data_IF_488418410404
#
_entry.id   IF_488418410404
#
_cell.length_a   1.000
_cell.length_b   1.000
_cell.length_c   1.000
_cell.angle_alpha   90.00
_cell.angle_beta   90.00
_cell.angle_gamma   90.00
#
_symmetry.space_group_name_H-M   'P 1'
#
loop_
_entity.id
_entity.type
_entity.pdbx_description
1 polymer ?
#
# COMPACT_ATOMS: atom_id res chain seq x y z
N UNK A 1 -19.50 -48.20 17.14
CA UNK A 1 -19.25 -46.88 15.94
C UNK A 1 -20.26 -45.88 16.69
N UNK A 2 -21.22 -46.33 17.30
CA UNK A 2 -22.29 -44.78 18.17
C UNK A 2 -20.95 -43.89 18.82
N UNK A 3 -20.61 -44.52 19.57
CA UNK A 3 -19.53 -43.51 20.95
C UNK A 3 -18.32 -42.89 20.32
N UNK A 4 -17.82 -43.15 18.75
CA UNK A 4 -16.96 -42.56 18.09
C UNK A 4 -17.62 -41.32 17.54
N UNK A 5 -18.70 -41.64 17.40
CA UNK A 5 -19.69 -40.43 16.62
C UNK A 5 -19.89 -39.27 17.83
N UNK A 6 -20.65 -39.96 18.85
CA UNK A 6 -20.48 -38.76 19.77
C UNK A 6 -19.50 -38.13 20.03
N UNK A 7 -18.34 -38.80 20.74
CA UNK A 7 -16.78 -38.13 20.85
C UNK A 7 -16.68 -36.97 19.65
N UNK A 8 -16.87 -37.23 18.10
CA UNK A 8 -16.45 -36.79 17.57
C UNK A 8 -17.12 -35.40 17.59
N UNK A 9 -18.42 -35.72 17.59
CA UNK A 9 -19.73 -34.52 17.96
C UNK A 9 -19.04 -33.34 18.70
N UNK A 10 -18.75 -34.09 20.33
CA UNK A 10 -18.40 -33.37 21.52
C UNK A 10 -17.11 -32.36 21.11
N UNK A 11 -15.96 -33.13 20.88
CA UNK A 11 -14.75 -32.49 20.57
C UNK A 11 -15.24 -31.56 19.71
N UNK A 12 -15.73 -31.74 18.47
CA UNK A 12 -16.41 -30.81 17.66
C UNK A 12 -16.86 -29.56 17.85
N UNK A 13 -17.60 -29.90 18.96
CA UNK A 13 -18.76 -28.80 19.75
C UNK A 13 -17.56 -28.14 20.42
N UNK A 14 -17.27 -28.58 21.40
CA UNK A 14 -15.78 -27.72 21.91
C UNK A 14 -15.23 -27.14 21.21
N UNK A 15 -14.17 -27.12 20.08
CA UNK A 15 -13.58 -26.50 18.85
C UNK A 15 -14.27 -25.20 18.78
N UNK A 16 -15.80 -25.53 18.36
CA UNK A 16 -16.33 -24.29 17.98
C UNK A 16 -16.65 -23.48 18.74
N UNK A 17 -16.99 -23.79 19.90
CA UNK A 17 -17.20 -22.78 21.22
C UNK A 17 -15.84 -22.14 21.68
N UNK A 18 -14.82 -22.69 21.99
CA UNK A 18 -13.28 -22.28 21.77
C UNK A 18 -13.26 -21.36 21.10
N UNK A 19 -13.43 -21.54 19.25
CA UNK A 19 -13.23 -21.06 18.71
C UNK A 19 -14.07 -19.25 18.63
N UNK A 20 -15.66 -19.62 19.14
CA UNK A 20 -16.48 -18.40 19.51
C UNK A 20 -16.09 -17.60 20.34
N UNK A 21 -15.44 -18.07 21.31
CA UNK A 21 -14.48 -17.47 22.76
C UNK A 21 -13.93 -16.80 22.12
N UNK A 22 -13.13 -17.09 21.58
CA UNK A 22 -12.00 -16.71 20.83
C UNK A 22 -12.28 -15.76 20.00
N UNK A 23 -13.09 -15.42 19.31
CA UNK A 23 -13.45 -14.45 17.91
C UNK A 23 -14.36 -12.90 18.89
N UNK A 24 -14.82 -13.35 19.62
CA UNK A 24 -15.53 -12.64 20.93
C UNK A 24 -14.23 -11.76 21.81
N UNK A 25 -13.43 -12.71 22.02
CA UNK A 25 -12.47 -12.12 22.81
C UNK A 25 -11.58 -10.83 22.33
N UNK A 26 -11.53 -11.45 20.65
CA UNK A 26 -10.30 -10.27 20.15
C UNK A 26 -10.92 -9.01 19.84
N UNK A 27 -12.23 -8.38 20.32
CA UNK A 27 -12.44 -6.99 20.56
C UNK A 27 -12.69 -6.37 19.40
N UNK A 28 -12.88 -6.72 17.98
CA UNK A 28 -13.03 -6.29 16.82
C UNK A 28 -14.54 -5.47 16.73
N UNK A 29 -14.38 -4.95 15.54
CA UNK A 29 -15.59 -3.98 15.18
C UNK A 29 -16.70 -5.41 15.11
N UNK A 30 -18.09 -4.55 16.26
CA UNK A 30 -19.25 -5.91 16.20
C UNK A 30 -19.77 -6.27 15.17
N UNK A 31 -19.75 -5.44 13.97
CA UNK A 31 -20.39 -6.66 13.23
C UNK A 31 -19.62 -7.18 12.08
N UNK A 32 -18.11 -7.47 12.31
CA UNK A 32 -16.93 -8.26 11.71
C UNK A 32 -17.28 -9.54 12.87
N UNK A 33 -17.12 -9.14 14.35
CA UNK A 33 -17.99 -10.53 15.13
C UNK A 33 -18.69 -11.00 14.95
N UNK A 34 -19.45 -10.29 14.79
CA UNK A 34 -21.06 -11.30 14.45
C UNK A 34 -20.73 -11.68 13.02
N UNK A 35 -20.59 -11.58 11.96
CA UNK A 35 -20.14 -12.38 10.64
C UNK A 35 -19.22 -13.48 11.02
N UNK A 36 -18.59 -13.37 11.75
CA UNK A 36 -17.80 -14.64 11.60
C UNK A 36 -18.08 -15.81 13.07
N UNK A 37 -19.35 -14.96 13.70
CA UNK A 37 -20.18 -15.81 14.64
C UNK A 37 -20.84 -16.60 14.14
N UNK A 38 -21.58 -15.67 12.78
CA UNK A 38 -22.83 -16.69 12.14
C UNK A 38 -22.15 -17.84 11.23
N UNK A 39 -21.03 -17.03 10.70
CA UNK A 39 -20.67 -18.37 9.74
C UNK A 39 -19.66 -19.45 10.32
N UNK A 40 -19.40 -19.17 11.75
CA UNK A 40 -18.75 -20.91 12.58
C UNK A 40 -20.45 -21.06 12.86
N UNK A 41 -21.22 -20.66 13.29
CA UNK A 41 -23.12 -21.07 13.28
C UNK A 41 -23.49 -22.20 12.19
N UNK A 42 -23.56 -21.54 11.43
CA UNK A 42 -24.03 -22.40 9.93
C UNK A 42 -23.60 -22.78 9.05
N UNK A 43 -22.11 -22.81 8.92
CA UNK A 43 -21.08 -23.46 8.57
C UNK A 43 -19.69 -23.53 8.98
N UNK A 44 -20.48 -24.56 9.83
CA UNK A 44 -19.29 -24.72 11.24
C UNK A 44 -17.77 -25.34 10.55
N UNK A 45 -17.82 -26.30 10.08
CA UNK A 45 -16.60 -26.99 9.28
C UNK A 45 -15.75 -25.66 8.76
N UNK A 46 -16.24 -25.50 6.95
CA UNK A 46 -15.77 -24.42 6.54
C UNK A 46 -15.63 -23.32 6.97
N UNK A 47 -16.64 -23.08 8.41
CA UNK A 47 -16.20 -21.07 8.83
C UNK A 47 -14.78 -21.45 9.69
N UNK A 48 -14.68 -22.53 10.21
CA UNK A 48 -13.49 -22.95 11.04
C UNK A 48 -12.02 -22.67 9.84
N UNK A 49 -11.71 -23.12 9.11
CA UNK A 49 -11.22 -22.94 8.08
C UNK A 49 -10.97 -21.96 7.67
N UNK A 50 -12.14 -20.89 7.30
CA UNK A 50 -12.28 -19.60 6.84
C UNK A 50 -11.67 -18.83 8.21
N UNK A 51 -11.92 -19.40 9.11
CA UNK A 51 -11.70 -18.32 10.28
C UNK A 51 -10.19 -18.84 10.44
N UNK A 52 -9.72 -19.56 10.20
CA UNK A 52 -8.11 -19.76 10.35
C UNK A 52 -7.32 -19.10 9.68
N UNK A 53 -8.02 -19.07 8.10
CA UNK A 53 -7.10 -17.99 7.58
C UNK A 53 -7.50 -16.70 7.22
N UNK A 54 -8.63 -16.48 7.54
CA UNK A 54 -9.04 -15.17 7.79
C UNK A 54 -9.73 -13.95 8.68
N UNK A 55 -9.65 -15.01 9.82
CA UNK A 55 -10.40 -14.41 10.53
C UNK A 55 -9.19 -14.63 11.74
N UNK A 56 -8.13 -14.87 12.20
CA UNK A 56 -7.31 -15.04 12.79
C UNK A 56 -6.37 -13.45 13.10
N UNK A 57 -6.26 -13.08 14.11
CA UNK A 57 -5.72 -11.66 14.68
C UNK A 57 -3.91 -12.12 14.66
N UNK A 58 -3.51 -11.39 14.19
CA UNK A 58 -1.32 -11.35 14.29
C UNK A 58 -1.02 -10.77 15.33
N UNK A 59 -1.59 -10.90 16.83
CA UNK A 59 -0.96 -10.04 17.76
C UNK A 59 0.41 -10.82 18.42
N UNK A 60 0.64 -11.68 18.03
CA UNK A 60 1.74 -12.17 18.53
C UNK A 60 2.95 -11.39 17.30
N UNK A 61 2.92 -11.55 15.66
CA UNK A 61 3.87 -10.61 14.99
C UNK A 61 3.41 -9.53 15.05
N UNK A 62 2.17 -8.96 15.96
CA UNK A 62 2.32 -7.63 16.16
C UNK A 62 3.12 -6.72 17.01
N UNK A 63 3.59 -8.06 18.24
CA UNK A 63 4.62 -7.80 19.10
C UNK A 63 5.79 -7.51 18.91
N UNK A 64 5.82 -8.91 17.88
CA UNK A 64 7.63 -8.87 17.19
C UNK A 64 8.11 -7.91 16.48
N UNK A 65 6.42 -7.19 15.54
CA UNK A 65 6.80 -6.28 14.76
C UNK A 65 7.15 -4.69 15.52
N UNK A 66 6.45 -4.18 16.05
CA UNK A 66 6.75 -3.59 17.32
C UNK A 66 8.09 -3.12 18.45
N UNK A 67 8.59 -4.20 18.77
CA UNK A 67 9.65 -4.56 19.14
C UNK A 67 10.66 -3.97 18.50
N UNK A 68 10.56 -4.53 17.05
CA UNK A 68 12.00 -4.30 15.54
C UNK A 68 11.64 -2.84 15.48
N UNK A 69 10.91 -2.26 15.27
CA UNK A 69 10.30 -0.91 14.98
C UNK A 69 11.24 -0.03 16.14
N UNK A 70 10.79 -0.21 17.19
CA UNK A 70 10.92 0.34 18.51
C UNK A 70 12.93 0.74 19.04
N UNK A 71 13.13 -0.91 18.04
CA UNK A 71 14.71 -0.98 18.55
C UNK A 71 15.15 -0.07 17.03
N UNK A 72 14.94 -0.20 16.39
CA UNK A 72 15.29 0.38 15.11
C UNK A 72 15.60 2.14 15.48
N UNK A 73 13.89 2.23 15.80
CA UNK A 73 14.13 3.76 15.58
C UNK A 73 14.38 4.33 16.91
N UNK A 74 14.66 4.03 17.77
CA UNK A 74 15.69 4.44 19.23
C UNK A 74 16.71 4.34 18.76
N UNK A 75 17.80 3.34 17.81
CA UNK A 75 19.41 3.81 17.61
C UNK A 75 19.58 4.76 16.58
N UNK A 76 19.12 4.44 15.34
CA UNK A 76 19.37 4.94 14.09
C UNK A 76 18.53 6.78 13.73
N UNK A 77 17.59 6.91 14.39
CA UNK A 77 16.81 8.03 14.12
C UNK A 77 16.38 8.89 15.24
N UNK A 78 16.77 8.89 16.27
CA UNK A 78 16.39 9.69 17.61
C UNK A 78 17.52 10.55 17.50
N UNK A 79 19.11 10.07 17.51
CA UNK A 79 20.13 11.00 17.03
C UNK A 79 19.45 11.87 16.18
N UNK A 80 19.14 11.90 14.85
CA UNK A 80 18.56 12.55 13.86
C UNK A 80 17.39 13.71 14.74
N UNK A 81 16.35 12.90 15.25
CA UNK A 81 15.01 13.84 15.77
C UNK A 81 15.71 14.96 16.80
N UNK A 82 16.60 14.64 18.02
CA UNK A 82 17.45 15.52 18.79
C UNK A 82 18.20 16.65 18.40
N UNK A 83 18.70 16.28 16.89
CA UNK A 83 19.21 17.87 16.24
C UNK A 83 18.01 18.23 15.46
N UNK A 84 17.48 18.28 14.81
CA UNK A 84 16.48 19.32 14.07
C UNK A 84 15.71 20.05 14.42
N UNK A 85 15.41 20.93 14.39
CA UNK A 85 14.08 21.50 14.65
C UNK A 85 13.06 21.33 13.35
N UNK A 86 11.92 20.43 13.64
CA UNK A 86 11.00 20.34 12.86
C UNK A 86 9.83 21.30 12.70
N UNK A 87 10.15 22.33 12.44
CA UNK A 87 9.72 23.57 12.11
C UNK A 87 8.44 23.21 11.27
N UNK A 88 7.47 22.92 11.57
CA UNK A 88 6.24 22.30 10.74
C UNK A 88 5.50 23.71 10.29
N UNK A 89 4.93 24.19 9.17
CA UNK A 89 4.01 25.13 9.27
C UNK A 89 2.74 24.97 9.82
N UNK A 90 2.11 25.79 10.46
CA UNK A 90 1.23 25.82 11.26
C UNK A 90 -0.04 24.95 10.73
N UNK A 91 -0.68 25.04 9.72
CA UNK A 91 -1.55 24.41 8.72
C UNK A 91 -1.38 22.94 8.67
N UNK A 92 -0.23 22.43 8.47
CA UNK A 92 0.46 20.83 8.63
C UNK A 92 0.64 20.25 9.75
N UNK A 93 0.52 20.83 10.87
CA UNK A 93 0.96 20.45 12.48
C UNK A 93 -0.27 19.14 12.46
N UNK A 94 -1.14 19.46 12.89
CA UNK A 94 -1.97 18.55 12.90
C UNK A 94 -2.05 16.88 12.02
N UNK A 95 -1.32 16.96 11.11
CA UNK A 95 -1.57 15.61 9.95
C UNK A 95 -0.24 15.08 10.25
N UNK A 96 1.00 16.21 10.20
CA UNK A 96 2.39 15.65 10.45
C UNK A 96 2.31 14.80 12.30
N UNK A 97 1.79 15.53 12.73
CA UNK A 97 1.52 14.81 14.74
C UNK A 97 1.22 13.90 14.74
N UNK A 98 -0.07 13.60 13.92
CA UNK A 98 -0.82 11.97 13.69
C UNK A 98 0.01 11.30 13.32
N UNK A 99 0.83 11.32 12.10
CA UNK A 99 1.90 10.48 11.95
C UNK A 99 2.94 9.77 12.80
N UNK A 100 3.57 11.33 13.37
CA UNK A 100 4.43 11.04 14.26
C UNK A 100 4.43 10.31 15.48
N UNK A 101 3.14 10.81 15.92
CA UNK A 101 2.51 10.09 17.03
C UNK A 101 2.05 8.28 16.99
N UNK A 102 1.76 8.03 15.43
CA UNK A 102 1.35 6.71 15.60
C UNK A 102 2.72 6.05 14.91
N UNK A 103 3.60 5.95 14.38
CA UNK A 103 4.15 4.96 14.07
C UNK A 103 5.84 6.56 13.60
N UNK A 104 6.40 7.37 14.17
CA UNK A 104 7.61 7.88 13.86
C UNK A 104 8.02 8.10 13.09
N UNK A 105 6.97 8.32 11.69
CA UNK A 105 6.68 9.49 10.59
C UNK A 105 7.04 10.54 10.81
N UNK A 106 8.84 10.54 10.35
CA UNK A 106 9.48 12.03 10.50
C UNK A 106 9.04 12.91 9.37
N UNK A 107 8.48 14.06 9.64
CA UNK A 107 9.02 15.10 8.37
C UNK A 107 9.87 15.52 8.44
N UNK A 108 10.43 15.71 7.31
CA UNK A 108 11.64 16.12 6.43
C UNK A 108 11.78 17.56 5.40
N UNK A 109 12.38 18.64 5.77
CA UNK A 109 12.70 19.67 4.77
C UNK A 109 13.88 19.36 3.60
N UNK A 110 13.70 20.20 2.93
CA UNK A 110 15.09 20.31 1.54
C UNK A 110 14.87 19.13 1.21
N UNK A 111 14.02 18.46 0.55
CA UNK A 111 14.11 17.20 -0.40
C UNK A 111 13.80 17.98 -1.76
N UNK A 112 14.08 17.22 -3.07
CA UNK A 112 13.50 17.38 -4.23
C UNK A 112 12.77 16.09 -4.68
N UNK A 113 11.60 16.54 -5.21
CA UNK A 113 10.40 15.26 -5.27
C UNK A 113 10.87 15.27 -6.99
N UNK A 114 10.70 14.29 -7.84
CA UNK A 114 10.37 13.84 -9.41
C UNK A 114 9.15 12.96 -9.21
N UNK A 115 8.22 13.32 -10.34
CA UNK A 115 7.33 12.37 -10.31
C UNK A 115 6.88 12.13 -11.96
N UNK A 116 7.08 10.22 -11.55
CA UNK A 116 7.20 9.96 -12.92
C UNK A 116 5.30 9.43 -12.93
N UNK A 117 4.50 9.39 -14.10
CA UNK A 117 3.28 9.02 -14.86
C UNK A 117 3.25 7.72 -15.44
N UNK A 118 4.18 7.34 -15.66
CA UNK A 118 5.13 6.33 -17.05
C UNK A 118 6.20 5.46 -16.85
N UNK A 119 6.27 3.82 -17.09
CA UNK A 119 7.22 3.36 -16.93
C UNK A 119 8.42 3.38 -17.81
N UNK A 120 7.83 4.46 -19.06
CA UNK A 120 9.38 4.69 -20.07
C UNK A 120 9.85 5.67 -19.37
N UNK A 121 9.57 6.57 -18.68
CA UNK A 121 10.06 7.67 -17.48
C UNK A 121 11.11 7.08 -16.42
N UNK A 122 10.09 6.35 -15.53
CA UNK A 122 10.30 6.15 -14.43
C UNK A 122 11.93 4.76 -14.16
N UNK A 123 12.00 3.50 -15.28
CA UNK A 123 12.52 2.52 -15.49
C UNK A 123 13.81 2.71 -15.70
N UNK A 124 14.23 3.82 -16.54
CA UNK A 124 15.39 4.20 -17.13
C UNK A 124 15.93 5.23 -15.91
N UNK A 125 15.31 5.98 -15.07
CA UNK A 125 15.81 6.94 -14.26
C UNK A 125 15.94 5.88 -13.29
N UNK A 126 15.28 4.98 -12.57
CA UNK A 126 15.86 4.15 -11.46
C UNK A 126 17.24 2.98 -12.49
N UNK A 127 16.88 2.71 -13.38
CA UNK A 127 18.49 1.90 -13.94
C UNK A 127 19.74 2.78 -13.81
N UNK A 128 19.79 4.24 -14.15
CA UNK A 128 20.45 5.16 -14.08
C UNK A 128 21.08 5.37 -12.86
N UNK A 129 20.26 6.10 -11.28
CA UNK A 129 20.60 5.90 -9.94
C UNK A 129 21.67 4.53 -9.62
N UNK A 130 21.08 3.20 -10.25
CA UNK A 130 21.18 1.99 -10.16
C UNK A 130 22.95 2.03 -10.17
N UNK A 131 23.04 2.37 -11.47
CA UNK A 131 24.64 2.34 -11.99
C UNK A 131 25.03 3.53 -10.98
N UNK A 132 25.04 4.07 -10.84
CA UNK A 132 25.52 5.25 -9.90
C UNK A 132 26.47 4.74 -8.84
N UNK A 133 25.25 4.20 -7.57
CA UNK A 133 25.42 3.43 -6.59
C UNK A 133 26.67 2.76 -6.49
N UNK A 134 27.00 3.49 -5.29
CA UNK A 134 28.34 2.94 -4.42
C UNK A 134 29.05 2.13 -2.92
N UNK A 135 27.34 2.23 -2.25
CA UNK A 135 27.53 1.62 -1.28
C UNK A 135 26.47 0.66 -1.09
N UNK A 136 25.06 0.96 -1.28
CA UNK A 136 24.12 -0.19 -1.34
C UNK A 136 22.82 0.29 -2.05
N UNK A 137 22.20 -0.66 -2.64
CA UNK A 137 21.37 -0.64 -3.16
C UNK A 137 19.89 -1.86 -2.32
N UNK A 138 18.87 -0.80 -1.80
CA UNK A 138 17.61 -1.45 -0.78
C UNK A 138 16.55 -1.66 -1.80
N UNK A 139 15.97 -2.65 -2.24
CA UNK A 139 14.78 -2.91 -3.19
C UNK A 139 13.61 -3.54 -2.21
N UNK A 140 12.49 -2.99 -2.23
CA UNK A 140 11.00 -3.34 -1.63
C UNK A 140 10.19 -3.62 -2.63
N UNK A 141 9.77 -4.46 -3.13
CA UNK A 141 8.63 -4.88 -4.59
C UNK A 141 7.44 -5.51 -4.09
N UNK A 142 6.75 -5.43 -4.39
CA UNK A 142 5.27 -6.62 -4.36
C UNK A 142 6.03 -7.28 -5.28
N UNK A 143 5.68 -7.30 -6.75
CA UNK A 143 5.97 -8.02 -7.95
C UNK A 143 7.09 -7.52 -8.73
N UNK A 144 8.12 -8.87 -8.43
CA UNK A 144 9.06 -8.41 -9.38
C UNK A 144 8.78 -9.39 -10.56
N UNK A 145 9.09 -9.61 -11.89
CA UNK A 145 8.51 -10.17 -13.21
C UNK A 145 9.73 -11.21 -14.28
N UNK A 146 9.93 -12.12 -14.03
CA UNK A 146 10.73 -12.61 -15.20
C UNK A 146 10.60 -12.20 -16.40
N UNK A 147 10.72 -10.89 -16.40
CA UNK A 147 10.36 -10.71 -17.74
C UNK A 147 11.74 -9.91 -18.30
N UNK A 148 11.18 -9.52 -19.55
CA UNK A 148 12.31 -8.48 -20.02
C UNK A 148 12.79 -7.39 -19.54
N UNK A 149 12.08 -6.77 -18.66
CA UNK A 149 12.29 -5.33 -17.46
C UNK A 149 13.26 -6.37 -16.32
N UNK A 150 12.32 -6.95 -16.02
CA UNK A 150 12.54 -7.47 -14.69
C UNK A 150 13.98 -8.39 -14.69
N UNK A 151 14.43 -8.51 -15.82
CA UNK A 151 15.79 -9.20 -16.23
C UNK A 151 16.57 -8.46 -16.02
N UNK A 152 16.56 -7.14 -16.84
CA UNK A 152 17.48 -5.43 -17.26
C UNK A 152 17.57 -5.61 -15.70
N UNK A 153 16.47 -5.00 -14.71
CA UNK A 153 16.65 -4.79 -13.28
C UNK A 153 17.70 -5.91 -12.84
N UNK A 154 17.24 -6.94 -12.80
CA UNK A 154 18.42 -8.01 -12.21
C UNK A 154 20.30 -8.23 -12.59
N UNK A 155 19.83 -8.04 -14.15
CA UNK A 155 21.70 -7.55 -14.59
C UNK A 155 22.18 -6.21 -13.56
N UNK A 156 21.38 -5.59 -13.58
CA UNK A 156 22.24 -4.25 -13.25
C UNK A 156 22.17 -4.31 -11.85
N UNK A 157 21.21 -4.95 -11.15
CA UNK A 157 21.84 -5.40 -9.71
C UNK A 157 23.30 -6.00 -9.31
N UNK A 158 22.91 -7.16 -10.30
CA UNK A 158 24.11 -8.59 -10.37
C UNK A 158 25.81 -7.96 -10.66
N UNK A 159 25.49 -6.77 -11.73
CA UNK A 159 26.77 -6.27 -12.19
C UNK A 159 26.81 -5.19 -10.74
N UNK A 160 26.24 -4.42 -10.01
CA UNK A 160 26.69 -3.90 -8.89
C UNK A 160 27.23 -4.16 -7.75
N UNK A 161 26.90 -5.39 -7.19
CA UNK A 161 27.06 -6.70 -6.78
C UNK A 161 28.84 -6.65 -6.81
N UNK A 162 28.78 -7.36 -8.23
CA UNK A 162 30.47 -7.18 -8.76
C UNK A 162 30.92 -6.60 -8.20
N UNK A 163 30.75 -5.31 -8.42
CA UNK A 163 31.25 -4.08 -7.99
C UNK A 163 31.71 -4.04 -6.40
N UNK A 164 30.84 -4.83 -5.61
CA UNK A 164 30.87 -4.70 -4.25
C UNK A 164 30.03 -4.22 -3.67
N UNK A 165 28.99 -3.37 -4.26
CA UNK A 165 27.67 -2.66 -3.84
C UNK A 165 27.30 -3.62 -3.07
N UNK A 166 26.63 -3.71 -1.72
CA UNK A 166 25.86 -4.40 -1.20
C UNK A 166 24.07 -4.26 -1.56
N UNK A 167 23.90 -5.24 -1.86
CA UNK A 167 22.17 -5.69 -2.70
C UNK A 167 21.46 -6.49 -1.94
N UNK A 168 20.38 -5.30 -1.33
CA UNK A 168 19.34 -6.15 -0.65
C UNK A 168 18.37 -6.25 -1.72
N UNK A 169 16.91 -7.77 -1.71
CA UNK A 169 15.75 -7.16 -2.10
C UNK A 169 15.06 -8.09 -1.80
N UNK A 170 14.12 -7.64 -1.04
CA UNK A 170 12.91 -8.13 -0.61
C UNK A 170 11.65 -8.28 -2.06
N UNK A 171 10.92 -9.24 -2.11
CA UNK A 171 9.72 -9.66 -3.02
C UNK A 171 8.37 -10.01 -2.17
N UNK A 172 7.44 -9.95 -2.60
CA UNK A 172 6.32 -10.44 -1.59
C UNK A 172 6.39 -12.13 -2.99
N UNK A 173 6.18 -13.30 -1.85
CA UNK A 173 5.94 -14.46 -2.31
C UNK A 173 4.50 -14.58 -3.28
N UNK A 174 3.63 -14.49 -2.68
CA UNK A 174 2.14 -14.16 -3.40
C UNK A 174 2.09 -13.08 -5.00
N UNK A 175 2.80 -11.75 -4.66
CA UNK A 175 2.60 -11.25 -5.66
C UNK A 175 3.68 -11.41 -6.96
N UNK A 176 4.76 -12.11 -6.37
CA UNK A 176 6.02 -12.66 -6.93
C UNK A 176 5.54 -14.23 -7.83
N UNK A 177 4.56 -14.89 -7.12
CA UNK A 177 4.65 -16.34 -7.72
C UNK A 177 4.66 -16.69 -8.83
N UNK A 178 4.70 -16.29 -10.12
CA UNK A 178 4.40 -16.55 -11.54
C UNK A 178 6.37 -16.47 -11.86
N UNK A 179 7.44 -15.83 -11.12
CA UNK A 179 8.09 -15.56 -11.12
C UNK A 179 9.13 -16.93 -10.25
N UNK A 180 9.89 -17.91 -11.42
CA UNK A 180 10.67 -18.79 -10.83
C UNK A 180 11.53 -18.61 -10.25
N UNK A 181 11.50 -19.78 -9.23
CA UNK A 181 12.90 -19.85 -7.82
C UNK A 181 13.96 -19.90 -8.66
N UNK A 182 14.45 -20.10 -9.75
CA UNK A 182 15.29 -19.63 -10.53
C UNK A 182 16.14 -18.40 -11.20
N UNK A 183 15.37 -17.40 -10.77
CA UNK A 183 15.70 -16.31 -11.50
C UNK A 183 16.08 -15.51 -9.95
N UNK A 184 15.17 -15.87 -8.61
CA UNK A 184 15.95 -15.35 -7.68
C UNK A 184 17.36 -15.96 -7.00
N UNK A 185 17.54 -16.99 -7.35
CA UNK A 185 18.53 -18.13 -7.51
C UNK A 185 20.35 -17.34 -8.20
N UNK A 186 19.60 -17.53 -9.41
CA UNK A 186 20.36 -16.23 -10.86
C UNK A 186 20.97 -15.37 -9.42
N UNK A 187 20.36 -14.56 -8.82
CA UNK A 187 21.13 -13.08 -7.76
C UNK A 187 21.62 -13.54 -6.97
N UNK A 188 21.15 -14.73 -5.88
CA UNK A 188 22.00 -15.35 -5.05
C UNK A 188 23.20 -15.75 -5.09
N UNK A 189 23.35 -16.31 -6.78
CA UNK A 189 24.69 -16.82 -6.32
C UNK A 189 25.70 -16.08 -6.79
N UNK A 190 25.25 -14.42 -7.34
CA UNK A 190 26.06 -13.74 -7.89
C UNK A 190 26.39 -12.30 -6.26
N UNK A 191 26.20 -13.11 -5.52
CA UNK A 191 25.93 -12.43 -3.87
C UNK A 191 24.94 -11.43 -3.19
N UNK A 192 23.68 -11.34 -3.81
CA UNK A 192 22.57 -10.58 -3.99
C UNK A 192 21.83 -10.80 -2.42
N UNK A 193 21.29 -10.37 -1.72
CA UNK A 193 20.93 -11.01 -0.58
C UNK A 193 19.29 -10.75 -0.80
N UNK A 194 18.46 -11.92 -1.50
CA UNK A 194 17.39 -11.77 -2.25
C UNK A 194 16.29 -12.60 -0.79
N UNK A 195 15.43 -11.79 -0.19
CA UNK A 195 14.27 -12.76 0.76
C UNK A 195 12.61 -12.58 0.57
N UNK A 196 11.86 -13.57 0.18
CA UNK A 196 10.43 -14.00 0.17
C UNK A 196 9.64 -13.16 1.22
N UNK A 197 9.33 -12.09 1.17
CA UNK A 197 8.00 -11.53 2.23
C UNK A 197 7.13 -12.63 2.72
N UNK A 198 6.42 -12.91 3.59
CA UNK A 198 5.69 -14.17 4.13
C UNK A 198 5.99 -15.05 3.45
N UNK A 199 6.18 -16.08 2.72
CA UNK A 199 6.35 -16.97 2.20
C UNK A 199 5.61 -18.02 2.47
N UNK A 200 4.67 -18.77 1.72
CA UNK A 200 3.52 -19.36 1.62
C UNK A 200 4.03 -20.72 1.23
N UNK A 201 4.30 -21.70 2.15
CA UNK A 201 4.94 -23.05 1.73
C UNK A 201 3.13 -24.47 2.45
N UNK A 202 3.09 -25.10 1.29
CA UNK A 202 2.57 -26.01 1.50
C UNK A 202 3.14 -27.08 2.60
N UNK A 203 2.40 -27.91 3.71
CA UNK A 203 0.89 -27.67 4.08
C UNK A 203 0.75 -26.25 5.17
N UNK A 204 1.54 -25.87 5.61
CA UNK A 204 1.42 -24.74 6.71
C UNK A 204 0.52 -23.28 5.98
N UNK A 205 -0.39 -23.56 5.18
CA UNK A 205 -1.06 -22.15 4.60
C UNK A 205 -1.49 -21.67 6.70
N UNK A 206 -1.27 -20.86 6.82
CA UNK A 206 -1.17 -19.84 7.75
C UNK A 206 -2.21 -18.76 7.37
N UNK A 207 -2.74 -17.42 8.66
CA UNK A 207 -3.16 -16.52 8.01
C UNK A 207 -2.19 -15.25 7.42
N UNK A 208 -1.31 -15.91 6.93
CA UNK A 208 -0.10 -15.07 6.45
C UNK A 208 -0.31 -14.82 4.90
N UNK A 209 -1.64 -16.14 4.49
CA UNK A 209 -1.88 -15.75 3.01
C UNK A 209 -2.33 -14.47 2.66
N UNK A 210 -3.40 -13.98 3.50
CA UNK A 210 -4.24 -12.55 3.65
C UNK A 210 -3.19 -11.35 3.81
N UNK A 211 -1.94 -11.46 4.50
CA UNK A 211 -0.78 -10.56 4.77
C UNK A 211 -0.01 -10.50 3.36
N UNK A 212 0.20 -9.24 3.07
CA UNK A 212 0.74 -8.79 1.75
C UNK A 212 1.89 -7.94 2.22
N UNK A 213 3.25 -7.62 1.48
CA UNK A 213 3.79 -6.57 1.30
C UNK A 213 3.48 -5.79 0.03
N UNK A 214 2.67 -5.08 -0.20
CA UNK A 214 2.40 -4.30 -1.51
C UNK A 214 3.15 -3.38 -1.12
N UNK A 215 4.22 -2.67 -0.67
CA UNK A 215 5.61 -1.63 -0.86
C UNK A 215 5.83 -1.31 -2.22
N UNK A 216 6.60 -0.78 -2.76
CA UNK A 216 7.31 -0.37 -3.80
C UNK A 216 8.50 0.21 -3.57
N UNK A 217 9.54 0.23 -2.70
CA UNK A 217 10.33 1.00 -2.47
C UNK A 217 12.04 0.38 -3.02
N UNK A 218 12.42 1.83 -3.24
CA UNK A 218 13.85 1.66 -3.75
C UNK A 218 14.85 2.80 -3.16
N UNK A 219 15.93 2.02 -2.72
CA UNK A 219 16.99 3.01 -1.10
C UNK A 219 18.15 3.14 -2.04
N UNK A 220 18.85 4.14 -2.56
CA UNK A 220 19.97 3.83 -3.20
C UNK A 220 21.20 4.66 -2.24
N UNK A 221 22.33 4.17 -1.97
CA UNK A 221 23.03 4.71 -0.97
C UNK A 221 23.16 5.84 -0.02
N UNK A 222 21.00 5.52 0.53
CA UNK A 222 20.78 6.14 1.24
C UNK A 222 20.33 7.67 1.23
N UNK A 223 20.84 8.04 -0.21
CA UNK A 223 20.79 9.83 -0.89
C UNK A 223 19.63 9.46 -1.39
N UNK A 224 19.44 8.42 -2.52
CA UNK A 224 18.03 8.62 -3.34
C UNK A 224 17.12 7.72 -3.09
N UNK A 225 15.86 7.67 -3.47
CA UNK A 225 14.59 7.26 -2.71
C UNK A 225 13.43 6.91 -3.95
N UNK A 226 12.65 6.06 -4.51
CA UNK A 226 12.03 5.37 -5.27
C UNK A 226 10.33 4.85 -4.17
N UNK A 227 9.23 6.01 -4.52
CA UNK A 227 8.36 5.30 -3.96
C UNK A 227 7.28 5.61 -4.72
N UNK A 228 6.22 4.43 -5.19
CA UNK A 228 5.13 4.78 -5.41
C UNK A 228 4.19 3.01 -5.70
N UNK A 229 3.69 3.34 -7.04
CA UNK A 229 2.40 2.13 -7.10
C UNK A 229 3.23 1.20 -8.19
N UNK A 230 4.34 1.82 -9.36
CA UNK A 230 4.83 0.50 -10.19
C UNK A 230 5.59 -0.75 -9.65
N UNK A 231 5.32 -1.70 -10.14
CA UNK A 231 5.91 -2.88 -9.29
C UNK A 231 7.03 -3.18 -10.91
N UNK A 232 7.96 -3.54 -10.88
CA UNK A 232 9.21 -4.25 -11.70
C UNK A 232 8.47 -5.69 -12.62
N UNK A 233 8.03 -5.20 -13.30
CA UNK A 233 7.29 -5.69 -14.47
C UNK A 233 6.80 -5.07 -16.06
N UNK A 234 7.31 -5.53 -17.28
CA UNK A 234 7.06 -4.68 -18.78
C UNK A 234 5.74 -4.62 -18.95
N UNK A 235 4.52 -5.16 -17.90
CA UNK A 235 3.17 -4.54 -17.96
C UNK A 235 2.90 -2.65 -17.81
N UNK A 236 4.36 -2.58 -16.79
CA UNK A 236 3.80 -1.13 -16.45
C UNK A 236 4.75 -0.03 -17.39
N UNK A 237 5.75 -0.70 -18.43
CA UNK A 237 5.84 -0.07 -19.52
C UNK A 237 5.40 -0.29 -20.57
N UNK A 238 4.87 -1.64 -21.25
CA UNK A 238 4.36 -1.38 -22.67
C UNK A 238 2.96 -1.79 -22.29
N UNK A 239 2.28 -2.01 -21.48
CA UNK A 239 1.15 -2.30 -21.05
C UNK A 239 0.68 -3.84 -21.24
N UNK A 240 -0.42 -4.29 -21.08
CA UNK A 240 -1.11 -5.85 -21.42
C UNK A 240 -1.53 -5.70 -22.80
N UNK A 241 -1.60 -6.82 -23.80
CA UNK A 241 -2.28 -6.78 -24.83
C UNK A 241 -3.53 -6.41 -25.18
N UNK A 242 -4.50 -6.10 -23.81
CA UNK A 242 -5.18 -5.88 -23.61
C UNK A 242 -5.61 -4.22 -23.58
N UNK A 243 -5.10 -3.40 -22.84
CA UNK A 243 -4.66 -2.00 -22.37
C UNK A 243 -3.41 -1.92 -21.77
N UNK A 244 -3.07 -0.48 -22.06
CA UNK A 244 -1.92 0.48 -21.36
C UNK A 244 -2.29 0.26 -19.73
N UNK A 245 -1.03 0.96 -19.56
CA UNK A 245 -0.79 0.79 -17.67
C UNK A 245 -0.37 2.45 -17.56
N UNK A 246 -1.51 3.10 -16.62
CA UNK A 246 -1.03 4.43 -16.31
C UNK A 246 -0.45 4.18 -15.01
N UNK A 247 0.64 4.44 -14.18
CA UNK A 247 0.26 4.70 -12.71
C UNK A 247 1.67 5.71 -12.49
N UNK A 248 1.74 6.22 -10.94
CA UNK A 248 2.36 6.99 -10.15
C UNK A 248 3.90 6.58 -9.61
N UNK A 249 4.86 7.12 -9.35
CA UNK A 249 6.11 6.60 -9.19
C UNK A 249 6.58 7.81 -9.00
N UNK A 250 7.70 8.13 -7.16
CA UNK A 250 8.16 9.41 -6.93
C UNK A 250 9.42 8.94 -6.76
N UNK A 251 10.36 9.82 -7.48
CA UNK A 251 11.98 9.72 -6.81
C UNK A 251 12.28 10.98 -5.89
N UNK A 252 12.64 10.44 -4.60
CA UNK A 252 12.99 11.69 -4.00
C UNK A 252 14.52 11.53 -3.66
N UNK A 253 14.91 12.92 -3.56
CA UNK A 253 16.63 13.38 -2.96
C UNK A 253 16.45 14.17 -2.12
N UNK A 254 17.42 13.94 -0.94
CA UNK A 254 16.79 14.49 0.32
C UNK A 254 16.54 13.90 1.95
N UNK A 255 16.74 14.24 2.52
CA UNK A 255 16.62 13.57 4.38
C UNK A 255 15.20 13.14 3.99
N UNK A 256 14.17 13.14 3.34
CA UNK A 256 13.18 12.36 3.64
C UNK A 256 13.24 10.87 2.69
N UNK A 257 14.96 10.55 1.90
CA UNK A 257 14.99 8.88 1.54
C UNK A 257 15.48 8.29 3.00
N UNK A 258 15.83 9.40 4.38
CA UNK A 258 15.81 8.52 5.73
C UNK A 258 14.62 7.33 5.95
N UNK A 259 13.02 8.42 5.41
CA UNK A 259 11.91 7.66 6.26
C UNK A 259 11.83 6.16 4.99
N UNK A 260 12.32 6.35 3.99
CA UNK A 260 12.21 4.99 3.10
C UNK A 260 13.15 3.97 3.27
N UNK A 261 14.61 4.34 3.86
CA UNK A 261 15.78 3.49 4.42
C UNK A 261 14.77 2.79 5.44
N UNK A 262 14.49 3.92 6.59
CA UNK A 262 14.07 2.89 7.25
C UNK A 262 12.49 1.96 7.55
N UNK A 263 11.95 2.57 6.29
CA UNK A 263 10.52 1.43 5.99
C UNK A 263 11.71 0.07 5.52
N UNK A 264 11.97 0.64 4.42
CA UNK A 264 13.33 -0.79 4.27
C UNK A 264 13.68 -2.18 5.05
N UNK A 265 14.58 -1.03 5.97
CA UNK A 265 15.36 -1.71 7.35
C UNK A 265 14.27 -2.58 8.22
N UNK A 266 13.29 -2.63 8.46
CA UNK A 266 12.21 -3.15 9.33
C UNK A 266 11.67 -3.80 8.54
N UNK A 267 11.03 -3.93 7.48
CA UNK A 267 11.03 -4.94 6.20
C UNK A 267 11.89 -6.07 6.03
N UNK A 268 13.38 -5.47 6.34
CA UNK A 268 14.31 -6.45 6.28
C UNK A 268 14.65 -7.05 7.46
N UNK A 269 14.43 -6.67 8.46
CA UNK A 269 14.75 -7.04 9.79
C UNK A 269 13.56 -8.73 10.02
N UNK A 270 12.16 -8.31 9.78
CA UNK A 270 11.27 -8.59 9.63
C UNK A 270 11.45 -10.30 8.87
N UNK A 271 12.12 -10.37 7.78
CA UNK A 271 12.42 -11.17 6.85
C UNK A 271 13.91 -11.92 6.93
N UNK A 272 14.74 -11.48 7.57
CA UNK A 272 15.91 -11.70 7.69
C UNK A 272 16.65 -12.29 8.69
N UNK A 273 15.50 -11.57 9.91
CA UNK A 273 16.24 -11.58 11.47
C UNK A 273 17.54 -10.86 11.86
N UNK A 274 18.37 -10.25 10.84
CA UNK A 274 19.58 -9.43 10.99
C UNK A 274 19.40 -7.99 11.04
N UNK A 275 19.68 -7.06 12.17
CA UNK A 275 19.49 -5.87 12.55
C UNK A 275 20.65 -5.24 11.45
N UNK A 276 19.76 -4.50 11.05
CA UNK A 276 21.53 -3.61 10.05
C UNK A 276 21.30 -1.92 10.64
N UNK A 277 21.89 -1.66 11.79
CA UNK A 277 22.29 -0.07 12.34
C UNK A 277 23.14 0.49 12.21
N UNK A 278 23.98 0.62 11.04
CA UNK A 278 25.02 1.29 10.59
C UNK A 278 24.67 2.60 10.14
N UNK A 279 25.70 3.57 10.77
CA UNK A 279 25.31 4.99 10.19
C UNK A 279 25.52 5.19 8.85
N UNK A 280 26.15 4.35 8.46
CA UNK A 280 26.83 4.24 6.47
C UNK A 280 25.29 4.21 5.49
N UNK A 281 24.27 3.55 6.21
CA UNK A 281 23.08 3.74 5.38
C UNK A 281 22.40 5.07 5.67
N UNK A 282 22.78 6.15 6.45
CA UNK A 282 21.86 7.12 6.48
C UNK A 282 23.29 8.77 6.56
N UNK A 283 23.80 8.62 5.00
CA UNK A 283 24.69 9.71 5.23
C UNK A 283 24.50 11.22 5.41
N UNK A 284 25.08 11.84 5.81
CA UNK A 284 24.74 13.14 5.58
C UNK A 284 24.69 13.66 4.55
N UNK A 285 23.25 14.51 4.27
CA UNK A 285 22.46 14.91 3.09
C UNK A 285 22.93 16.37 2.75
N UNK A 286 23.71 16.41 1.72
CA UNK A 286 24.02 18.15 1.18
C UNK A 286 22.51 18.74 0.88
N UNK A 287 22.05 19.53 1.34
CA UNK A 287 21.24 20.66 1.34
C UNK A 287 20.49 20.75 -0.09
N UNK A 288 19.91 20.60 -0.69
CA UNK A 288 19.34 21.20 -2.37
C UNK A 288 18.70 22.20 -2.28
N UNK A 289 18.83 22.92 -2.94
CA UNK A 289 17.85 23.77 -3.10
C UNK A 289 16.68 24.34 -3.37
N UNK A 290 15.53 22.63 -3.05
CA UNK A 290 14.51 22.51 -3.15
C UNK A 290 14.82 22.37 -1.80
N UNK A 291 13.15 23.02 -1.19
CA UNK A 291 12.67 23.16 -0.38
C UNK A 291 11.36 22.15 0.32
N UNK A 292 11.19 20.94 -0.38
CA UNK A 292 9.80 20.28 -0.49
C UNK A 292 9.96 19.34 1.32
N UNK A 293 8.77 20.25 1.78
CA UNK A 293 8.40 19.30 3.54
C UNK A 293 7.97 18.04 2.79
N UNK A 294 8.65 16.69 3.33
CA UNK A 294 7.81 15.45 3.15
C UNK A 294 8.03 14.27 4.22
N UNK A 295 7.42 13.45 4.05
CA UNK A 295 6.87 12.78 5.44
C UNK A 295 6.43 11.33 4.91
N UNK A 296 7.29 10.08 5.13
CA UNK A 296 6.56 9.10 4.31
C UNK A 296 6.48 8.13 5.70
N UNK A 297 4.99 8.07 5.09
CA UNK A 297 4.12 7.08 6.25
C UNK A 297 3.90 5.91 5.48
N UNK A 298 4.30 4.73 6.66
CA UNK A 298 4.15 3.28 6.51
C UNK A 298 2.65 3.02 7.54
N UNK A 299 1.69 1.97 6.56
CA UNK A 299 1.09 0.98 7.60
C UNK A 299 1.26 -0.31 7.42
N UNK A 300 0.97 -0.95 8.41
CA UNK A 300 1.05 -2.47 8.65
C UNK A 300 -0.20 -3.22 9.11
N UNK A 301 -0.58 -4.50 8.64
CA UNK A 301 -1.69 -5.16 9.65
C UNK A 301 -1.37 -5.13 10.86
N UNK A 302 -0.40 -5.18 11.34
CA UNK A 302 0.29 -5.38 12.48
C UNK A 302 0.51 -4.13 13.40
N UNK A 303 0.08 -3.29 12.56
CA UNK A 303 0.32 -1.40 13.51
C UNK A 303 -1.21 -1.65 14.43
N UNK A 304 -0.94 -0.40 15.35
CA UNK A 304 -1.99 -0.32 16.64
C UNK A 304 -3.19 0.78 15.35
N UNK A 305 -2.70 1.67 14.80
CA UNK A 305 -3.35 2.68 13.99
C UNK A 305 -3.49 2.15 12.29
N UNK A 306 -4.73 2.14 11.88
CA UNK A 306 -4.99 1.97 10.43
C UNK A 306 -4.14 3.98 9.74
N UNK A 307 -2.59 3.89 9.39
CA UNK A 307 -2.15 5.19 9.45
C UNK A 307 -2.54 5.91 8.67
N UNK A 308 -2.00 5.81 7.64
CA UNK A 308 -2.10 5.83 5.86
C UNK A 308 -3.69 6.24 5.80
N UNK A 309 -4.57 5.46 6.55
CA UNK A 309 -6.55 5.68 6.30
C UNK A 309 -6.53 7.22 7.23
N UNK A 310 -6.22 6.93 8.12
CA UNK A 310 -6.41 8.25 9.08
C UNK A 310 -5.67 9.38 8.69
N UNK A 311 -4.73 9.05 7.82
CA UNK A 311 -3.89 10.14 6.99
C UNK A 311 -5.25 10.88 5.75
N UNK A 312 -6.08 9.91 5.25
CA UNK A 312 -6.99 10.27 3.98
C UNK A 312 -8.09 11.09 4.81
N UNK A 313 -8.70 9.89 6.37
CA UNK A 313 -10.19 11.10 6.38
C UNK A 313 -9.35 12.35 7.41
N UNK A 314 -8.14 12.21 7.53
CA UNK A 314 -8.10 13.69 8.13
C UNK A 314 -7.67 15.02 6.75
N UNK A 315 -7.26 14.60 5.91
CA UNK A 315 -7.04 15.52 4.28
C UNK A 315 -8.48 15.66 4.19
N UNK A 316 -9.30 14.76 3.80
CA UNK A 316 -10.91 14.74 3.37
C UNK A 316 -11.80 15.76 4.62
N UNK A 317 -11.60 15.48 5.72
CA UNK A 317 -12.39 15.94 6.59
C UNK A 317 -11.84 17.93 7.09
N UNK A 318 -10.75 17.88 6.11
CA UNK A 318 -9.93 19.55 6.34
C UNK A 318 -10.24 19.75 5.38
N UNK A 319 -10.37 19.30 3.97
CA UNK A 319 -10.50 19.99 2.56
C UNK A 319 -11.93 20.85 2.86
N UNK A 320 -11.29 22.40 1.97
CA UNK A 320 -12.16 23.63 2.16
C UNK A 320 -12.65 23.56 0.95
N UNK A 321 -11.97 23.33 -0.21
CA UNK A 321 -12.00 24.06 -1.69
C UNK A 321 -12.20 22.84 -2.65
N UNK A 322 -11.53 21.23 -2.58
CA UNK A 322 -11.68 20.47 -3.29
C UNK A 322 -10.44 18.73 -2.94
N UNK A 323 -11.04 18.13 -3.18
CA UNK A 323 -10.24 16.54 -2.91
C UNK A 323 -10.32 16.12 -4.18
N UNK A 324 -9.50 15.85 -4.82
CA UNK A 324 -8.73 14.89 -6.02
C UNK A 324 -8.12 13.40 -5.69
N UNK A 325 -8.74 12.37 -5.87
CA UNK A 325 -8.22 11.09 -6.21
C UNK A 325 -8.40 10.06 -7.10
N UNK A 326 -7.28 9.30 -7.56
CA UNK A 326 -6.92 8.11 -8.17
C UNK A 326 -6.91 7.35 -7.65
N UNK A 327 -7.45 6.15 -7.87
CA UNK A 327 -7.20 4.55 -7.53
C UNK A 327 -7.86 3.41 -8.07
N UNK A 328 -7.22 2.29 -8.50
CA UNK A 328 -7.05 1.14 -9.67
C UNK A 328 -8.86 0.66 -8.40
N UNK A 329 -8.56 0.79 -7.58
CA UNK A 329 -9.45 -0.08 -7.12
C UNK A 329 -10.36 0.53 -5.73
N UNK A 330 -11.81 1.19 -5.72
CA UNK A 330 -12.49 1.84 -4.63
C UNK A 330 -13.41 0.95 -3.85
N UNK A 331 -12.83 0.22 -2.99
CA UNK A 331 -13.61 -0.62 -2.08
C UNK A 331 -13.62 0.11 -0.81
N UNK A 332 -13.71 1.48 -0.19
CA UNK A 332 -13.57 2.26 1.07
C UNK A 332 -13.93 1.27 1.70
N UNK A 333 -13.28 1.55 3.02
CA UNK A 333 -13.66 1.50 4.40
C UNK A 333 -14.53 2.99 5.35
N UNK A 334 -15.46 2.38 5.98
CA UNK A 334 -16.24 2.91 6.12
C UNK A 334 -16.03 4.72 6.70
N UNK A 335 -15.03 4.77 7.21
CA UNK A 335 -14.72 6.31 7.92
C UNK A 335 -14.24 6.65 6.01
N UNK A 336 -13.29 5.92 5.26
CA UNK A 336 -13.08 6.94 4.38
C UNK A 336 -14.19 6.87 3.53
N UNK A 337 -15.38 6.61 3.14
CA UNK A 337 -16.80 6.71 1.98
C UNK A 337 -17.54 8.01 2.98
N UNK A 338 -17.35 7.71 4.55
CA UNK A 338 -18.14 8.79 5.41
C UNK A 338 -17.43 9.69 5.17
N UNK A 339 -15.72 9.98 5.62
CA UNK A 339 -15.21 11.62 5.32
C UNK A 339 -15.06 11.98 3.74
N UNK A 340 -15.61 11.13 2.65
CA UNK A 340 -16.12 11.96 1.52
C UNK A 340 -17.24 12.21 0.90
N UNK A 341 -18.37 11.38 1.69
CA UNK A 341 -19.86 12.04 1.78
C UNK A 341 -19.95 13.04 2.42
N UNK A 342 -19.07 13.03 3.51
CA UNK A 342 -19.50 14.40 4.73
C UNK A 342 -18.66 15.74 3.87
N UNK A 343 -17.29 15.55 3.21
CA UNK A 343 -16.60 16.49 2.16
C UNK A 343 -17.53 16.99 0.96
N UNK A 344 -17.96 16.13 0.33
CA UNK A 344 -18.94 16.16 -0.75
C UNK A 344 -20.30 16.96 -0.68
N UNK A 345 -21.00 16.40 0.14
CA UNK A 345 -22.01 17.26 0.61
C UNK A 345 -22.03 18.64 1.66
N UNK A 346 -20.46 18.67 2.10
CA UNK A 346 -20.54 20.62 2.63
C UNK A 346 -19.82 20.88 1.64
N UNK A 347 -20.09 20.79 0.31
CA UNK A 347 -19.64 21.86 -0.66
C UNK A 347 -18.14 21.86 -1.78
N UNK A 348 -17.76 21.03 -0.55
CA UNK A 348 -16.41 20.44 -1.18
C UNK A 348 -16.32 20.06 -2.82
N UNK A 349 -15.21 19.79 -3.46
CA UNK A 349 -15.24 19.55 -5.05
C UNK A 349 -14.56 18.07 -4.52
N UNK A 350 -15.33 16.85 -4.12
CA UNK A 350 -14.67 15.73 -4.57
C UNK A 350 -14.41 15.21 -5.78
N UNK A 351 -13.83 14.56 -6.11
CA UNK A 351 -13.27 13.65 -7.33
C UNK A 351 -12.80 12.53 -6.88
N UNK A 352 -13.57 11.79 -7.88
CA UNK A 352 -12.72 10.26 -7.69
C UNK A 352 -12.11 9.66 -8.76
N UNK A 353 -11.36 9.39 -9.16
CA UNK A 353 -10.97 8.67 -10.71
C UNK A 353 -11.01 7.43 -10.61
N UNK A 354 -11.58 6.42 -11.09
CA UNK A 354 -10.76 4.96 -11.75
C UNK A 354 -11.36 4.16 -12.73
N UNK A 355 -10.37 3.30 -12.84
CA UNK A 355 -10.14 2.39 -14.17
C UNK A 355 -11.73 2.47 -14.69
N UNK A 356 -12.00 2.93 -15.92
CA UNK A 356 -13.12 1.78 -16.78
C UNK A 356 -13.49 0.63 -17.17
N UNK A 357 -12.40 0.02 -17.09
CA UNK A 357 -11.85 -1.34 -17.07
C UNK A 357 -11.24 -1.95 -16.02
N UNK A 358 -11.27 -2.68 -14.98
CA UNK A 358 -10.46 -3.36 -14.61
C UNK A 358 -9.77 -4.77 -14.56
N UNK A 359 -8.99 -5.00 -14.10
CA UNK A 359 -8.27 -6.24 -14.67
C UNK A 359 -9.28 -7.18 -14.01
N UNK A 360 -10.20 -7.06 -12.83
CA UNK A 360 -10.46 -8.21 -11.94
C UNK A 360 -12.15 -8.06 -11.74
N UNK A 361 -12.80 -8.44 -12.24
CA UNK A 361 -14.30 -8.43 -12.27
C UNK A 361 -15.13 -8.50 -11.27
N UNK A 362 -14.72 -9.40 -10.44
CA UNK A 362 -14.78 -9.30 -8.86
C UNK A 362 -15.13 -8.07 -8.19
N UNK A 363 -14.05 -7.29 -8.55
CA UNK A 363 -13.84 -6.40 -7.24
C UNK A 363 -14.51 -5.15 -8.26
N UNK A 364 -14.76 -4.83 -10.00
CA UNK A 364 -15.12 -4.48 -10.80
C UNK A 364 -16.64 -3.80 -9.61
N UNK A 365 -17.43 -5.16 -9.61
CA UNK A 365 -18.81 -5.79 -9.24
C UNK A 365 -18.80 -5.13 -7.45
N UNK A 366 -17.65 -5.27 -6.98
CA UNK A 366 -17.62 -4.94 -5.60
C UNK A 366 -17.89 -3.24 -5.33
N UNK A 367 -17.30 -3.25 -5.89
CA UNK A 367 -16.78 -1.00 -6.54
C UNK A 367 -18.18 -0.29 -6.72
N UNK A 368 -18.68 -1.16 -7.74
CA UNK A 368 -19.72 -0.28 -8.28
C UNK A 368 -20.78 0.21 -7.34
N UNK A 369 -21.36 -0.62 -6.75
CA UNK A 369 -22.11 -0.35 -5.15
C UNK A 369 -21.47 0.68 -4.31
N UNK A 370 -20.31 1.04 -4.31
CA UNK A 370 -19.64 1.92 -3.15
C UNK A 370 -19.59 2.78 -4.38
N UNK A 371 -19.04 3.10 -5.50
CA UNK A 371 -19.17 4.29 -6.45
C UNK A 371 -20.67 5.16 -6.55
N UNK A 372 -21.53 4.24 -7.16
CA UNK A 372 -22.72 4.88 -6.85
C UNK A 372 -23.20 5.60 -5.17
N UNK A 373 -22.97 5.08 -4.04
CA UNK A 373 -23.24 5.30 -3.50
C UNK A 373 -22.71 6.43 -2.76
N UNK A 374 -21.31 6.68 -3.29
CA UNK A 374 -20.55 8.43 -2.97
C UNK A 374 -20.90 8.96 -4.08
N UNK A 375 -21.61 9.08 -5.34
CA UNK A 375 -22.06 9.56 -6.57
C UNK A 375 -23.09 10.19 -5.93
N UNK A 376 -23.96 9.60 -4.85
CA UNK A 376 -25.19 10.48 -4.63
C UNK A 376 -25.09 11.71 -3.58
N UNK A 377 -23.92 11.29 -2.62
CA UNK A 377 -23.39 12.69 -1.89
C UNK A 377 -22.82 13.63 -2.93
N UNK A 378 -22.49 13.38 -4.07
CA UNK A 378 -22.00 14.54 -4.85
C UNK A 378 -20.48 14.42 -4.96
N UNK A 379 -20.32 13.53 -4.74
CA UNK A 379 -18.82 13.19 -5.33
C UNK A 379 -18.77 12.90 -6.96
N UNK A 380 -17.82 13.31 -7.66
CA UNK A 380 -17.77 13.60 -8.90
C UNK A 380 -16.92 12.06 -9.37
N UNK A 381 -17.98 11.15 -10.29
CA UNK A 381 -16.85 9.81 -10.36
C UNK A 381 -16.50 10.01 -11.42
N UNK A 382 -15.12 9.85 -11.95
CA UNK A 382 -14.29 9.49 -13.30
C UNK A 382 -13.78 8.66 -13.93
N UNK A 383 -14.39 7.67 -14.86
CA UNK A 383 -14.01 6.22 -15.39
C UNK A 383 -12.95 7.11 -16.43
N UNK A 384 -11.62 6.21 -15.78
CA UNK A 384 -10.52 6.61 -17.28
C UNK A 384 -10.88 5.65 -18.16
N UNK A 385 -10.33 6.34 -19.36
CA UNK A 385 -10.77 5.17 -20.45
C UNK A 385 -9.65 5.18 -21.24
N UNK A 386 -7.97 5.44 -20.94
CA UNK A 386 -7.00 5.64 -21.93
C UNK A 386 -6.26 3.91 -21.71
N UNK A 387 -6.94 3.43 -20.45
CA UNK A 387 -5.99 2.64 -20.24
C UNK A 387 -6.54 2.08 -19.34
N UNK A 388 -6.09 0.89 -18.39
CA UNK A 388 -5.56 0.83 -16.82
C UNK A 388 -5.12 1.30 -15.83
N UNK A 389 -5.51 2.76 -15.38
CA UNK A 389 -5.15 3.58 -14.38
C UNK A 389 -4.73 2.74 -12.92
N UNK A 390 -3.67 2.37 -13.13
CA UNK A 390 -3.25 1.91 -11.54
C UNK A 390 -2.65 3.07 -10.50
N UNK A 391 -2.90 3.81 -10.42
CA UNK A 391 -2.18 5.18 -9.61
C UNK A 391 -2.83 5.37 -8.40
N UNK A 392 -2.20 5.82 -7.47
CA UNK A 392 -2.46 5.93 -6.07
C UNK A 392 -2.22 6.92 -5.68
N UNK A 393 -3.24 8.38 -5.54
CA UNK A 393 -2.82 9.61 -5.86
C UNK A 393 -4.29 10.21 -4.98
N UNK A 394 -3.60 11.74 -4.15
CA UNK A 394 -4.92 12.32 -3.67
C UNK A 394 -3.94 13.27 -3.55
N UNK A 395 -4.94 14.65 -4.06
CA UNK A 395 -4.36 16.01 -3.50
C UNK A 395 -5.73 16.72 -3.33
N UNK A 396 -5.02 17.83 -2.25
CA UNK A 396 -6.11 18.74 -1.63
C UNK A 396 -5.76 19.65 -1.51
N UNK A 397 -6.72 21.05 -1.78
CA UNK A 397 -6.44 22.69 -1.88
C UNK A 397 -4.84 23.25 -2.00
N UNK A 398 -4.30 22.99 -2.82
CA UNK A 398 -3.13 23.33 -3.57
C UNK A 398 -2.25 23.34 -2.64
N UNK A 399 -2.48 22.82 -1.29
CA UNK A 399 -1.73 23.04 -0.07
C UNK A 399 -0.88 21.30 0.13
N UNK A 400 -1.61 20.14 -0.34
CA UNK A 400 -0.51 18.81 0.44
C UNK A 400 -1.22 17.66 -1.06
N UNK A 401 -0.41 16.85 -0.80
CA UNK A 401 -0.84 15.42 -2.09
C UNK A 401 0.04 14.41 -1.19
N UNK A 402 -0.71 13.19 -1.75
CA UNK A 402 0.39 11.98 -1.22
C UNK A 402 0.42 11.00 -2.86
N UNK A 403 1.69 10.37 -2.35
CA UNK A 403 1.42 9.46 -3.66
C UNK A 403 1.96 8.34 -2.91
N UNK A 404 1.80 6.90 -3.47
CA UNK A 404 2.33 5.99 -2.88
C UNK A 404 2.08 4.72 -3.27
N UNK A 405 1.96 3.37 -2.62
CA UNK A 405 1.18 2.14 -2.94
C UNK A 405 -0.13 1.76 -2.76
N UNK A 406 -0.73 2.51 -1.50
CA UNK A 406 -2.39 2.42 -0.92
C UNK A 406 -3.25 2.22 -1.71
N UNK A 407 -3.71 1.59 -1.98
CA UNK A 407 -4.90 1.59 -2.74
C UNK A 407 -6.19 2.14 -1.87
N UNK A 408 -7.21 2.78 -2.67
CA UNK A 408 -8.56 3.00 -1.36
C UNK A 408 -9.60 1.93 -1.46
N UNK A 409 -8.79 0.52 -0.67
CA UNK A 409 -9.45 -0.44 -0.64
C UNK A 409 -9.59 -1.08 0.79
N UNK A 410 -10.07 -2.17 1.37
CA UNK A 410 -10.24 -2.66 2.89
C UNK A 410 -8.71 -3.02 2.81
N UNK A 411 -7.94 -3.95 1.89
CA UNK A 411 -7.24 -4.48 1.66
C UNK A 411 -5.51 -4.04 2.38
N UNK A 412 -5.50 -2.92 1.61
CA UNK A 412 -4.32 -1.74 1.40
C UNK A 412 -4.34 -1.49 2.88
N UNK A 413 -5.94 -1.16 3.27
CA UNK A 413 -5.79 -0.30 4.73
C UNK A 413 -5.84 -1.11 6.05
N UNK A 414 -5.76 -2.50 5.66
CA UNK A 414 -6.22 -3.11 6.73
C UNK A 414 -5.06 -3.97 7.11
N UNK A 415 -4.80 -4.74 5.57
CA UNK A 415 -4.33 -5.86 5.58
C UNK A 415 -2.72 -5.83 5.05
N UNK A 416 -2.59 -5.03 4.02
CA UNK A 416 -1.23 -4.90 3.49
C UNK A 416 -0.66 -4.13 3.94
N UNK A 417 1.07 -4.62 3.73
CA UNK A 417 1.93 -3.38 4.29
C UNK A 417 2.12 -1.88 3.00
N UNK A 418 1.50 -1.30 3.34
CA UNK A 418 1.98 -0.10 2.73
C UNK A 418 3.14 0.97 2.73
N UNK A 419 2.72 1.95 1.95
CA UNK A 419 4.28 3.02 1.93
C UNK A 419 3.73 4.08 0.92
N UNK A 420 3.01 5.04 1.41
CA UNK A 420 2.77 6.80 1.25
C UNK A 420 4.22 7.76 1.55
N UNK A 421 4.58 8.94 0.24
CA UNK A 421 4.77 9.55 0.97
C UNK A 421 3.67 11.00 0.97
N UNK A 422 3.86 11.81 1.65
CA UNK A 422 2.94 13.27 1.86
C UNK A 422 3.41 14.15 1.79
N UNK A 423 3.33 14.74 1.23
CA UNK A 423 3.99 15.84 0.39
C UNK A 423 3.33 17.32 0.55
N UNK A 424 3.67 18.04 1.67
CA UNK A 424 3.14 19.50 2.47
C UNK A 424 3.66 20.40 1.72
N UNK A 425 3.54 20.78 0.40
CA UNK A 425 4.60 21.96 -0.34
C UNK A 425 3.11 21.67 -1.66
N UNK A 426 3.07 23.56 -1.81
CA UNK A 426 2.16 23.96 -2.39
C UNK A 426 2.57 23.52 -4.25
N UNK A 427 3.65 23.77 -5.05
CA UNK A 427 4.53 22.65 -5.83
C UNK A 427 4.17 21.84 -6.38
N UNK A 428 4.05 20.76 -4.87
CA UNK A 428 4.10 19.42 -5.56
C UNK A 428 2.47 19.11 -5.45
N UNK A 429 1.41 20.11 -4.36
CA UNK A 429 0.17 19.69 -4.80
C UNK A 429 -0.43 19.78 -5.73
N UNK A 430 0.48 21.56 -6.68
CA UNK A 430 -0.14 21.57 -8.52
C UNK A 430 0.22 20.81 -8.79
N UNK A 431 1.60 20.34 -8.98
CA UNK A 431 1.84 19.27 -9.95
C UNK A 431 0.59 17.66 -10.06
N UNK A 432 0.99 17.57 -8.99
CA UNK A 432 -0.38 16.27 -8.67
C UNK A 432 -1.81 16.34 -8.71
N UNK A 433 -2.07 17.88 -9.03
CA UNK A 433 -3.69 18.26 -9.46
C UNK A 433 -3.14 18.44 -11.07
N UNK A 434 -2.65 18.93 -11.68
CA UNK A 434 -2.30 19.06 -12.95
C UNK A 434 -2.17 17.51 -13.73
N UNK A 435 -1.60 16.44 -13.16
CA UNK A 435 -1.52 15.36 -13.58
C UNK A 435 -2.86 14.68 -13.31
N UNK A 436 -3.64 14.96 -12.27
CA UNK A 436 -5.33 14.56 -12.34
C UNK A 436 -5.65 15.07 -13.24
N UNK A 437 -5.58 16.39 -13.79
CA UNK A 437 -6.81 17.16 -14.41
C UNK A 437 -6.46 16.75 -16.38
N UNK A 438 -5.05 16.19 -16.04
CA UNK A 438 -4.57 15.87 -17.56
C UNK A 438 -5.32 14.62 -17.93
N UNK A 439 -5.05 13.39 -16.72
CA UNK A 439 -5.99 12.16 -16.82
C UNK A 439 -7.74 12.37 -16.83
N UNK A 440 -7.86 13.19 -16.60
CA UNK A 440 -9.28 13.61 -16.30
C UNK A 440 -9.84 14.18 -17.53
N UNK A 441 -8.72 14.66 -19.03
CA UNK A 441 -9.16 14.53 -20.46
C UNK A 441 -9.38 13.14 -21.12
N UNK A 442 -8.63 11.91 -20.27
CA UNK A 442 -9.10 10.75 -20.74
C UNK A 442 -10.05 9.93 -19.95
N UNK A 443 -10.88 10.16 -18.99
CA UNK A 443 -12.08 10.36 -17.95
C UNK A 443 -13.57 10.42 -19.19
N UNK A 444 -14.09 9.68 -18.74
CA UNK A 444 -16.00 10.29 -19.17
C UNK A 444 -16.48 10.21 -17.44
N UNK A 445 -17.56 10.94 -17.55
CA UNK A 445 -18.33 10.68 -15.90
C UNK A 445 -18.92 9.71 -15.80
N UNK A 446 -19.26 9.33 -14.90
CA UNK A 446 -20.10 8.25 -14.23
C UNK A 446 -21.82 8.09 -14.96
N UNK A 447 -22.12 9.60 -14.68
CA UNK A 447 -23.25 10.06 -15.59
C UNK A 447 -23.87 9.71 -16.80
N UNK A 448 -22.46 9.36 -17.23
CA UNK A 448 -22.75 9.64 -19.02
C UNK A 448 -23.08 7.78 -19.54
N UNK A 449 -22.79 7.04 -18.40
CA UNK A 449 -22.66 5.53 -18.38
C UNK A 449 -23.54 4.75 -17.98
N UNK A 450 -24.70 4.67 -19.03
CA UNK A 450 -26.27 4.21 -18.50
C UNK A 450 -26.03 2.90 -18.14
N UNK A 451 -25.21 2.06 -18.36
CA UNK A 451 -24.84 0.42 -17.42
C UNK A 451 -24.57 0.41 -15.78
N UNK A 452 -24.00 1.91 -15.55
CA UNK A 452 -24.16 2.06 -13.97
C UNK A 452 -25.33 2.38 -13.13
N UNK A 453 -26.04 2.94 -14.04
CA UNK A 453 -27.27 3.94 -13.77
C UNK A 453 -28.57 2.90 -13.67
N UNK A 454 -28.48 2.37 -14.72
CA UNK A 454 -29.75 1.78 -15.10
C UNK A 454 -29.07 0.07 -15.24
N UNK A 455 -29.97 -0.66 -14.35
CA UNK A 455 -29.30 -1.99 -14.26
C UNK A 455 -30.90 -2.98 -13.88
N UNK A 456 -30.55 -4.21 -14.38
CA UNK A 456 -31.46 -5.55 -13.61
C UNK A 456 -31.52 -5.66 -12.10
N UNK A 457 -32.58 -5.95 -11.64
CA UNK A 457 -32.67 -6.10 -10.15
C UNK A 457 -31.80 -7.84 -9.80
N UNK A 458 -31.64 -8.40 -10.67
CA UNK A 458 -30.66 -9.48 -10.11
C UNK A 458 -28.77 -9.06 -10.70
N UNK A 459 -28.80 -8.42 -11.05
CA UNK A 459 -27.61 -7.45 -11.32
C UNK A 459 -27.17 -7.00 -10.07
N UNK A 460 -28.04 -6.04 -9.84
CA UNK A 460 -27.65 -5.00 -8.26
C UNK A 460 -27.99 -6.28 -7.10
N UNK A 461 -28.51 -7.24 -7.35
CA UNK A 461 -28.76 -8.12 -6.34
C UNK A 461 -27.22 -8.87 -6.29
N UNK A 462 -26.57 -8.95 -7.48
CA UNK A 462 -25.45 -10.29 -7.34
C UNK A 462 -24.13 -8.80 -7.14
N UNK A 463 -24.10 -7.71 -7.26
CA UNK A 463 -23.67 -6.69 -6.73
C UNK A 463 -23.47 -6.43 -4.92
N UNK A 464 -24.27 -5.85 -4.92
CA UNK A 464 -24.56 -6.14 -3.25
C UNK A 464 -24.15 -7.58 -2.48
N UNK A 465 -24.25 -8.41 -2.89
CA UNK A 465 -23.72 -9.89 -2.29
C UNK A 465 -21.85 -9.47 -2.63
N UNK A 466 -21.67 -9.61 -3.71
CA UNK A 466 -19.96 -9.28 -3.83
C UNK A 466 -19.83 -8.10 -3.08
N UNK A 467 -20.38 -7.08 -3.07
CA UNK A 467 -20.21 -6.45 -1.78
C UNK A 467 -19.37 -6.37 -0.42
N UNK A 468 -20.25 -7.49 0.04
CA UNK A 468 -19.75 -8.07 1.26
C UNK A 468 -19.17 -8.96 1.51
N UNK A 469 -18.32 -9.62 0.55
CA UNK A 469 -16.39 -9.85 0.20
C UNK A 469 -15.90 -8.94 -0.13
N UNK A 470 -16.13 -7.53 -0.15
CA UNK A 470 -14.92 -6.39 -0.03
C UNK A 470 -13.68 -6.32 0.91
N UNK A 471 -14.12 -7.10 2.35
CA UNK A 471 -13.31 -7.25 3.01
C UNK A 471 -12.06 -8.58 2.99
N UNK A 472 -12.11 -9.28 1.70
CA UNK A 472 -11.46 -10.39 1.38
C UNK A 472 -11.05 -9.74 -0.24
N UNK A 473 -11.47 -9.40 -0.43
CA UNK A 473 -10.82 -8.38 -1.97
C UNK A 473 -10.10 -7.21 -1.92
#
# INVERSE_FOLDING_TARGET
>A
MIYVHWLFLVVYSIIIIITMVRVLMDNRQPAKTMAWMLVLMFIPFLGIILYIFFGQNTRKERKIWQQSLDQLTKRSMLEFVEQKDFNIPEEYRTISNLFMNQNLALPFKNNEVEIYTSGYDFFPSLLMEIGKAEHHIHIDTFIISDDPLGRIIADALIDKAKQGVEVRLIYDDVGSWRTPNSFFMRMRNEGIEVYAFMPVRFPAFTSRVNYRNHRKICVIDGEVGFIGGMNIARRYVQGTPKQSWRDTHVKLTGAAVYGLQRAFLVDWYFVSKVFITERSYYPEIIIGQNNSLVQVVTSSPTSLWPEIEQGYVRILTNAKHYVYMETPYFLPTDPILFAMRVAALSGVDVRLMIPYETDTKVVEWASRSYVIEASKAGVKILLYRKGFNHSKLLVSDDAMATIGSTNVDFRSFENDFEANAFFYDKKIALQVKEIFLADQKDSIDLDDVRRFIKKPFLQRLWESFVRLLSPLL
#
